data_IF_998780572025
#
_entry.id   IF_998780572025
#
_cell.length_a   1.000
_cell.length_b   1.000
_cell.length_c   1.000
_cell.angle_alpha   90.00
_cell.angle_beta   90.00
_cell.angle_gamma   90.00
#
_symmetry.space_group_name_H-M   'P 1'
#
loop_
_entity.id
_entity.type
_entity.pdbx_description
1 polymer ?
#
# COMPACT_ATOMS: atom_id res chain seq x y z
N UNK A 1 -1.74 19.91 3.40
CA UNK A 1 -2.40 18.37 3.92
C UNK A 1 -1.31 17.38 2.99
N UNK A 2 -0.95 16.34 3.87
CA UNK A 2 -0.14 15.57 3.42
C UNK A 2 -1.00 14.86 2.21
N UNK A 3 -0.83 13.88 1.22
CA UNK A 3 -1.81 13.21 0.63
C UNK A 3 -2.27 11.75 1.52
N UNK A 4 -2.96 11.42 0.66
CA UNK A 4 -3.37 9.70 1.51
C UNK A 4 -2.45 8.82 1.12
N UNK A 5 -1.82 8.91 -0.03
CA UNK A 5 -0.40 8.38 -0.23
C UNK A 5 0.28 8.21 0.72
N UNK A 6 1.06 9.38 0.46
CA UNK A 6 2.11 10.39 1.48
C UNK A 6 1.52 9.98 3.04
N UNK A 7 0.85 9.51 3.54
CA UNK A 7 0.28 8.96 4.81
C UNK A 7 0.54 7.46 5.35
N UNK A 8 0.59 6.64 4.27
CA UNK A 8 0.98 5.34 3.93
C UNK A 8 2.63 4.93 3.75
N UNK A 9 3.12 5.67 4.11
CA UNK A 9 4.34 5.95 3.26
C UNK A 9 5.64 6.27 4.11
N UNK A 10 6.75 5.28 4.46
CA UNK A 10 7.71 5.73 4.94
C UNK A 10 8.67 7.16 4.53
N UNK A 11 9.45 7.15 5.55
CA UNK A 11 10.50 8.47 4.81
C UNK A 11 11.71 8.01 4.88
N UNK A 12 12.90 8.53 4.16
CA UNK A 12 14.08 7.44 4.15
C UNK A 12 14.57 7.63 5.36
N UNK A 13 14.69 8.77 6.21
CA UNK A 13 15.21 8.38 7.58
C UNK A 13 14.57 7.79 8.47
N UNK A 14 13.83 6.89 8.36
CA UNK A 14 12.88 6.32 9.18
C UNK A 14 12.79 4.78 8.94
N UNK A 15 13.70 4.05 7.40
CA UNK A 15 14.38 3.11 7.00
C UNK A 15 15.08 1.83 8.10
N UNK A 16 14.71 0.77 8.49
CA UNK A 16 15.36 0.02 8.91
C UNK A 16 16.00 -1.30 8.01
N UNK A 17 17.35 -1.91 8.40
CA UNK A 17 17.48 -2.86 7.37
C UNK A 17 16.80 -3.71 7.74
N UNK A 18 16.78 -4.98 6.76
CA UNK A 18 15.88 -6.45 6.76
C UNK A 18 14.68 -6.10 7.10
N UNK A 19 13.97 -4.64 7.04
CA UNK A 19 12.30 -4.69 6.89
C UNK A 19 11.72 -3.83 5.52
N UNK A 20 10.83 -4.62 5.52
CA UNK A 20 9.45 -4.06 4.19
C UNK A 20 9.53 -2.86 4.60
N UNK A 21 9.19 -2.00 3.08
CA UNK A 21 9.07 -0.59 3.30
C UNK A 21 7.96 -0.42 2.28
N UNK A 22 7.35 1.03 2.17
CA UNK A 22 6.99 1.63 0.96
C UNK A 22 7.60 2.98 1.43
N UNK A 23 7.76 3.45 -0.13
CA UNK A 23 7.97 4.64 -0.27
C UNK A 23 7.70 5.78 -1.25
N UNK A 24 7.19 7.03 -1.06
CA UNK A 24 7.42 8.15 -2.35
C UNK A 24 8.97 8.57 -2.79
N UNK A 25 9.35 8.34 -3.77
CA UNK A 25 10.39 8.77 -4.17
C UNK A 25 10.93 9.65 -5.58
N UNK A 26 11.04 10.69 -5.38
CA UNK A 26 11.69 11.78 -6.99
C UNK A 26 12.79 10.80 -7.18
N UNK A 27 13.01 10.41 -8.65
CA UNK A 27 13.66 9.68 -9.36
C UNK A 27 14.52 11.07 -9.77
N UNK A 28 15.92 10.69 -9.28
CA UNK A 28 16.96 11.97 -9.71
C UNK A 28 17.58 11.09 -11.02
N UNK A 29 17.94 10.07 -11.01
CA UNK A 29 19.55 9.49 -12.12
C UNK A 29 18.87 7.81 -11.98
N UNK A 30 18.91 7.86 -13.00
CA UNK A 30 18.49 6.14 -13.58
C UNK A 30 19.50 5.72 -14.39
N UNK A 31 20.18 4.42 -13.95
CA UNK A 31 21.52 3.75 -14.37
C UNK A 31 20.93 2.28 -15.09
N UNK A 32 20.83 1.73 -15.98
CA UNK A 32 20.64 0.87 -17.11
C UNK A 32 21.63 -0.26 -16.96
N UNK A 33 21.87 -1.34 -16.66
CA UNK A 33 22.89 -2.30 -17.18
C UNK A 33 21.95 -3.68 -17.48
N UNK A 34 23.09 -4.34 -18.25
CA UNK A 34 22.94 -5.71 -18.48
C UNK A 34 23.63 -6.35 -17.37
N UNK A 35 23.02 -7.61 -17.23
CA UNK A 35 23.41 -8.76 -15.87
C UNK A 35 24.11 -9.88 -17.14
N UNK A 36 25.27 -10.48 -16.37
CA UNK A 36 25.84 -11.37 -17.30
C UNK A 36 25.22 -12.55 -17.97
N UNK A 37 23.94 -12.71 -17.67
CA UNK A 37 23.20 -13.49 -18.31
C UNK A 37 22.19 -12.44 -19.49
N UNK A 38 22.88 -11.57 -19.61
CA UNK A 38 22.29 -10.66 -20.85
C UNK A 38 20.97 -9.64 -20.40
N UNK A 39 20.29 -10.32 -19.20
CA UNK A 39 19.04 -9.51 -18.68
C UNK A 39 19.41 -7.77 -18.36
N UNK A 40 18.44 -6.91 -18.49
CA UNK A 40 18.30 -5.64 -18.19
C UNK A 40 17.54 -5.47 -16.23
N UNK A 41 18.64 -4.73 -16.07
CA UNK A 41 17.82 -4.45 -14.76
C UNK A 41 18.56 -2.96 -14.41
N UNK A 42 18.12 -1.95 -13.43
CA UNK A 42 18.57 -0.48 -13.56
C UNK A 42 18.64 -0.63 -11.78
N UNK A 43 19.73 0.22 -11.34
CA UNK A 43 19.62 1.02 -10.40
C UNK A 43 19.33 2.61 -10.62
N UNK A 44 18.42 3.00 -9.43
CA UNK A 44 17.92 4.21 -9.50
C UNK A 44 18.24 5.01 -8.25
N UNK A 45 18.91 5.99 -8.41
CA UNK A 45 18.65 7.15 -7.69
C UNK A 45 17.62 8.05 -7.41
N UNK A 46 17.44 8.46 -6.06
CA UNK A 46 16.28 9.13 -5.88
C UNK A 46 16.53 9.84 -4.36
N UNK A 47 15.57 10.96 -4.00
CA UNK A 47 15.35 11.70 -2.82
C UNK A 47 13.58 11.33 -2.33
N UNK A 48 13.66 11.66 -1.19
CA UNK A 48 12.55 12.11 -0.19
C UNK A 48 12.70 13.26 0.10
N UNK A 49 12.24 14.43 1.02
CA UNK A 49 12.48 15.43 1.92
C UNK A 49 13.17 14.89 2.92
N UNK A 50 13.82 14.26 2.97
CA UNK A 50 14.73 13.55 4.65
C UNK A 50 15.86 12.94 4.27
N UNK A 51 16.06 12.35 2.99
CA UNK A 51 17.38 11.72 2.35
C UNK A 51 17.23 11.02 1.00
N UNK A 52 18.48 10.89 0.43
CA UNK A 52 18.87 9.84 -0.53
C UNK A 52 18.73 8.38 -0.55
N UNK A 53 18.31 7.81 -1.30
CA UNK A 53 18.32 6.41 -1.15
C UNK A 53 18.53 5.50 -2.77
N UNK A 54 19.49 4.30 -2.40
CA UNK A 54 19.63 3.89 -3.96
C UNK A 54 18.38 2.48 -4.11
N UNK A 55 17.36 2.51 -5.36
CA UNK A 55 16.50 1.37 -5.41
C UNK A 55 17.16 0.68 -6.42
N UNK A 56 17.15 -0.93 -6.26
CA UNK A 56 17.71 -1.23 -6.90
C UNK A 56 16.73 -2.82 -7.56
N UNK A 57 16.58 -1.90 -8.70
CA UNK A 57 15.55 -3.07 -10.17
C UNK A 57 16.19 -3.93 -10.56
N UNK A 58 15.79 -5.91 -9.85
CA UNK A 58 16.43 -6.88 -10.44
C UNK A 58 15.58 -7.33 -11.81
N UNK A 59 15.95 -8.46 -12.50
CA UNK A 59 15.30 -8.44 -14.05
C UNK A 59 14.01 -9.07 -14.14
N UNK A 60 13.23 -9.39 -13.33
CA UNK A 60 12.31 -9.79 -12.86
C UNK A 60 10.77 -8.73 -12.86
N UNK A 61 11.63 -6.99 -11.85
CA UNK A 61 10.78 -5.96 -11.87
C UNK A 61 11.09 -5.56 -12.73
N UNK A 62 12.04 -5.71 -13.19
CA UNK A 62 12.52 -4.55 -14.59
C UNK A 62 11.85 -5.15 -15.60
N UNK A 63 11.33 -5.95 -16.13
CA UNK A 63 10.37 -6.65 -17.02
C UNK A 63 9.14 -6.66 -17.02
N UNK A 64 8.66 -6.39 -15.92
CA UNK A 64 6.92 -6.18 -15.25
C UNK A 64 6.97 -4.89 -15.37
N UNK A 65 7.50 -3.62 -15.47
CA UNK A 65 7.50 -2.30 -15.71
C UNK A 65 6.61 -2.23 -17.24
N UNK A 66 5.21 -1.57 -16.69
CA UNK A 66 4.75 -1.39 -17.84
C UNK A 66 4.60 0.12 -18.70
N UNK A 67 5.35 1.00 -17.78
CA UNK A 67 6.23 1.93 -18.17
C UNK A 67 7.74 2.29 -17.98
N UNK A 68 8.58 2.87 -18.93
CA UNK A 68 10.06 2.74 -18.10
C UNK A 68 10.15 3.81 -16.73
N UNK A 69 10.85 3.70 -15.92
CA UNK A 69 11.11 4.45 -14.83
C UNK A 69 11.72 5.64 -15.69
N UNK A 70 11.02 7.40 -15.17
CA UNK A 70 11.89 9.01 -16.09
C UNK A 70 11.95 9.33 -14.57
N UNK A 71 13.33 10.16 -15.20
CA UNK A 71 13.94 11.24 -14.06
C UNK A 71 12.99 11.91 -14.16
N UNK A 72 13.19 13.16 -12.59
CA UNK A 72 12.04 14.33 -12.58
C UNK A 72 10.70 13.53 -12.22
N UNK A 73 10.42 12.47 -11.83
CA UNK A 73 9.26 11.87 -11.29
C UNK A 73 9.05 11.39 -10.34
N UNK A 74 8.07 11.49 -9.52
CA UNK A 74 7.91 11.00 -8.32
C UNK A 74 6.95 9.26 -8.38
N UNK A 75 7.75 8.30 -7.64
CA UNK A 75 7.45 7.34 -7.73
C UNK A 75 6.94 6.44 -5.96
N UNK A 76 5.97 5.72 -6.28
CA UNK A 76 5.55 5.10 -5.17
C UNK A 76 6.25 3.37 -5.10
N UNK A 77 6.83 3.67 -3.86
CA UNK A 77 7.94 2.43 -4.37
C UNK A 77 7.71 1.40 -2.96
N UNK A 78 7.70 0.04 -3.47
CA UNK A 78 7.25 -0.76 -2.39
C UNK A 78 8.83 -2.20 -2.55
N UNK A 79 9.36 -2.62 -1.45
CA UNK A 79 10.81 -3.42 -1.55
C UNK A 79 11.11 -3.47 -0.16
N UNK A 80 12.17 -3.96 0.24
CA UNK A 80 12.75 -4.33 1.20
C UNK A 80 14.28 -3.74 1.37
N UNK A 81 14.56 -3.17 2.42
CA UNK A 81 15.54 -2.28 2.72
C UNK A 81 16.45 -3.31 3.17
N UNK A 82 17.95 -3.16 2.45
CA UNK A 82 19.09 -4.05 2.68
C UNK A 82 20.19 -3.21 2.61
N UNK A 83 21.51 -3.67 3.31
CA UNK A 83 22.78 -3.13 3.32
C UNK A 83 23.54 -3.13 2.49
N UNK A 84 23.64 -2.52 1.10
CA UNK A 84 24.85 -3.05 -0.17
C UNK A 84 25.91 -3.84 0.53
N UNK A 85 26.31 -4.30 -0.52
CA UNK A 85 27.91 -5.00 -0.07
C UNK A 85 29.20 -4.24 -0.77
N UNK A 86 28.93 -3.75 -1.86
CA UNK A 86 29.47 -2.53 -2.32
C UNK A 86 30.38 -1.75 -1.32
N UNK A 87 29.02 -0.93 -1.06
CA UNK A 87 29.47 0.73 -0.59
C UNK A 87 29.12 0.79 1.18
N UNK A 88 28.67 -0.33 1.70
CA UNK A 88 27.56 -0.56 3.23
C UNK A 88 26.64 0.41 3.45
N UNK A 89 25.89 1.08 2.34
CA UNK A 89 24.83 2.28 1.90
C UNK A 89 23.66 1.36 2.42
N UNK A 90 22.78 2.10 3.23
CA UNK A 90 20.74 1.12 2.68
C UNK A 90 20.40 1.48 1.12
N UNK A 91 19.87 0.03 0.70
CA UNK A 91 19.11 0.63 -0.65
C UNK A 91 17.75 -0.15 -0.41
N UNK A 92 17.07 -0.38 -0.97
CA UNK A 92 15.95 -0.55 -1.83
C UNK A 92 16.00 -1.56 -2.67
N UNK A 93 15.82 -3.22 -2.44
CA UNK A 93 15.36 -4.13 -3.01
C UNK A 93 13.70 -3.98 -3.48
N UNK A 94 13.78 -3.38 -4.87
CA UNK A 94 12.22 -2.73 -5.22
C UNK A 94 11.39 -4.11 -5.86
N UNK A 95 10.21 -4.19 -5.23
CA UNK A 95 9.47 -5.63 -5.60
C UNK A 95 8.20 -4.90 -6.67
N UNK A 96 7.79 -3.47 -6.18
CA UNK A 96 7.01 -2.68 -7.05
C UNK A 96 7.67 -1.08 -6.68
N UNK A 97 7.53 -1.04 -8.49
CA UNK A 97 7.46 0.48 -8.60
C UNK A 97 6.48 1.38 -9.60
N UNK A 98 5.29 2.24 -9.06
CA UNK A 98 5.03 3.13 -9.93
C UNK A 98 4.69 4.52 -10.04
N UNK A 99 4.07 5.14 -10.98
CA UNK A 99 4.05 6.67 -10.82
C UNK A 99 3.08 6.75 -9.45
N UNK A 100 3.48 7.86 -9.14
CA UNK A 100 2.60 8.16 -7.37
C UNK A 100 1.56 8.81 -7.75
N UNK A 101 1.03 9.22 -9.07
CA UNK A 101 0.02 9.82 -9.70
C UNK A 101 -0.76 8.97 -10.28
N UNK A 102 -0.62 7.59 -10.48
CA UNK A 102 -0.96 6.35 -10.89
C UNK A 102 -1.34 6.17 -9.73
N UNK A 103 -1.31 6.05 -8.59
CA UNK A 103 -1.60 5.37 -7.51
C UNK A 103 -1.98 6.31 -6.72
N UNK A 104 -2.16 7.14 -6.97
CA UNK A 104 -3.06 8.08 -5.97
C UNK A 104 -4.65 8.75 -6.96
N UNK A 105 -4.34 8.18 -7.61
CA UNK A 105 -6.19 8.17 -8.85
C UNK A 105 -6.20 6.74 -8.80
N UNK A 106 -5.90 5.60 -7.99
CA UNK A 106 -6.31 4.50 -7.64
C UNK A 106 -6.64 4.53 -6.33
N UNK A 107 -6.30 4.98 -5.28
CA UNK A 107 -6.77 4.98 -4.32
C UNK A 107 -7.50 6.31 -3.69
N UNK A 108 -9.21 5.01 -3.83
CA UNK A 108 -10.43 6.12 -3.93
C UNK A 108 -10.40 6.68 -2.21
N UNK A 109 -10.83 7.92 -2.63
CA UNK A 109 -11.14 8.68 -1.28
C UNK A 109 -12.09 8.34 -0.16
N UNK A 110 -13.05 7.01 -1.04
CA UNK A 110 -14.11 6.39 -0.18
C UNK A 110 -13.37 5.75 0.81
N UNK A 111 -14.26 5.51 2.33
CA UNK A 111 -14.27 4.47 3.33
C UNK A 111 -15.56 4.01 3.54
N UNK A 112 -14.92 2.87 3.81
CA UNK A 112 -15.95 2.02 4.33
C UNK A 112 -16.68 2.54 5.81
N UNK A 113 -17.73 2.73 5.84
CA UNK A 113 -18.10 2.81 7.83
C UNK A 113 -19.19 1.54 8.05
N UNK A 114 -18.87 0.42 8.76
CA UNK A 114 -20.07 -0.54 9.45
C UNK A 114 -19.90 -0.01 10.92
N UNK A 115 -21.38 -0.29 10.87
CA UNK A 115 -21.97 -0.07 12.13
C UNK A 115 -22.46 -1.51 12.54
N UNK A 116 -22.02 -1.89 14.20
CA UNK A 116 -22.63 -2.75 14.53
C UNK A 116 -23.43 -2.68 15.81
N UNK A 117 -24.63 -2.72 15.33
CA UNK A 117 -25.74 -2.60 16.00
C UNK A 117 -25.72 -3.89 17.46
N UNK A 118 -26.66 -3.07 18.27
CA UNK A 118 -26.31 -4.17 19.64
C UNK A 118 -27.07 -5.12 20.13
N UNK A 119 -27.93 -5.76 18.56
CA UNK A 119 -28.82 -7.01 18.30
C UNK A 119 -27.33 -7.91 18.05
N UNK A 120 -26.57 -7.40 17.20
CA UNK A 120 -25.81 -8.00 16.49
C UNK A 120 -24.37 -8.02 17.03
N UNK A 121 -24.05 -7.52 18.05
CA UNK A 121 -22.73 -7.48 18.97
C UNK A 121 -22.15 -8.97 19.77
N UNK A 122 -22.76 -9.62 19.04
CA UNK A 122 -21.92 -11.36 19.21
C UNK A 122 -19.97 -11.17 18.35
N UNK A 123 -19.28 -12.05 18.98
CA UNK A 123 -17.86 -12.46 18.65
C UNK A 123 -18.47 -13.21 17.16
N UNK A 124 -19.11 -13.85 17.24
CA UNK A 124 -19.18 -14.28 15.58
C UNK A 124 -19.43 -13.48 14.53
N UNK A 125 -20.05 -12.72 14.79
CA UNK A 125 -20.82 -11.63 13.16
C UNK A 125 -19.32 -10.59 13.23
N UNK A 126 -18.43 -10.55 13.86
CA UNK A 126 -17.31 -9.57 14.06
C UNK A 126 -15.96 -10.41 13.17
N UNK A 127 -16.10 -11.71 13.66
CA UNK A 127 -15.57 -12.78 13.10
C UNK A 127 -15.71 -12.89 11.39
N UNK A 128 -16.90 -13.39 10.94
CA UNK A 128 -17.95 -13.02 9.79
C UNK A 128 -17.76 -12.08 9.18
N UNK A 129 -17.88 -10.85 9.59
CA UNK A 129 -16.81 -9.97 8.95
C UNK A 129 -15.36 -9.63 8.35
N UNK A 130 -14.72 -10.03 9.02
CA UNK A 130 -13.31 -9.78 8.73
C UNK A 130 -13.17 -10.84 7.59
N UNK A 131 -13.72 -11.94 7.89
CA UNK A 131 -13.78 -12.93 6.80
C UNK A 131 -14.18 -12.94 5.77
N UNK A 132 -15.17 -11.74 4.98
CA UNK A 132 -15.44 -11.12 4.13
C UNK A 132 -14.92 -9.71 3.80
N UNK A 133 -14.22 -9.05 5.06
CA UNK A 133 -13.06 -8.22 4.41
C UNK A 133 -11.87 -8.49 3.82
N UNK A 134 -11.98 -10.13 4.36
CA UNK A 134 -10.18 -10.53 3.92
C UNK A 134 -10.59 -11.46 2.56
N UNK A 135 -11.59 -11.78 1.95
CA UNK A 135 -12.10 -12.92 0.77
C UNK A 135 -12.04 -11.26 -0.27
N UNK A 136 -12.20 -10.26 0.01
CA UNK A 136 -12.47 -8.77 -0.47
C UNK A 136 -11.20 -7.63 -0.35
N UNK A 137 -10.05 -8.29 -0.03
CA UNK A 137 -9.45 -6.95 0.20
C UNK A 137 -9.08 -6.28 -0.59
N UNK A 138 -8.67 -4.96 -0.67
CA UNK A 138 -8.51 -3.87 -1.48
C UNK A 138 -7.51 -2.84 -0.55
N UNK A 139 -8.13 -1.61 -0.91
CA UNK A 139 -7.72 -0.36 -0.70
C UNK A 139 -8.42 0.64 0.62
N UNK A 140 -9.65 0.31 0.40
CA UNK A 140 -10.54 1.23 0.89
C UNK A 140 -10.70 1.15 2.70
N UNK A 141 -10.24 1.94 3.41
CA UNK A 141 -10.06 2.41 4.66
C UNK A 141 -11.74 1.54 5.39
N UNK A 142 -11.76 0.59 6.55
CA UNK A 142 -12.38 0.28 6.72
C UNK A 142 -12.16 1.19 8.35
N UNK A 143 -13.97 1.59 8.51
CA UNK A 143 -14.11 1.98 10.18
C UNK A 143 -15.52 1.41 10.65
N UNK A 144 -14.99 0.66 11.71
CA UNK A 144 -16.25 -0.25 12.17
C UNK A 144 -16.63 1.16 13.41
N UNK A 145 -18.38 1.21 13.98
CA UNK A 145 -18.81 1.77 14.99
C UNK A 145 -19.58 0.57 16.15
N UNK A 146 -19.24 0.65 16.89
CA UNK A 146 -20.09 0.11 17.82
C UNK A 146 -21.53 0.61 18.53
N UNK A 147 -22.12 0.19 18.30
CA UNK A 147 -23.60 1.07 18.69
C UNK A 147 -23.90 1.11 20.53
N UNK A 148 -23.79 -0.50 20.77
CA UNK A 148 -23.58 -0.43 22.28
C UNK A 148 -22.54 0.34 23.40
N UNK A 149 -20.97 0.41 22.44
CA UNK A 149 -20.36 1.53 23.41
C UNK A 149 -20.21 2.77 23.03
N UNK A 150 -20.68 3.14 21.92
CA UNK A 150 -20.39 4.34 21.30
C UNK A 150 -18.55 4.28 20.77
N UNK A 151 -17.77 3.11 20.58
CA UNK A 151 -16.47 2.82 19.90
C UNK A 151 -16.60 3.03 18.80
N UNK A 152 -15.70 3.85 18.10
CA UNK A 152 -14.60 3.30 16.63
C UNK A 152 -13.26 3.04 16.88
N UNK A 153 -13.17 2.13 15.95
CA UNK A 153 -12.22 1.24 15.53
C UNK A 153 -11.96 1.81 13.59
N UNK A 154 -10.68 1.90 13.53
CA UNK A 154 -10.24 2.37 12.29
C UNK A 154 -9.48 0.51 12.01
N UNK A 155 -9.62 -0.14 11.15
CA UNK A 155 -8.96 -1.30 10.86
C UNK A 155 -7.81 -1.43 10.55
N UNK A 156 -6.60 -1.70 10.33
CA UNK A 156 -5.50 -2.04 9.72
C UNK A 156 -5.44 -2.76 8.33
N UNK A 157 -4.78 -2.19 7.57
CA UNK A 157 -4.66 -2.37 6.28
C UNK A 157 -5.22 -3.78 6.10
N UNK A 158 -4.82 -4.90 6.22
CA UNK A 158 -5.08 -6.35 6.28
C UNK A 158 -6.17 -6.26 5.90
N UNK A 159 -7.37 -5.59 6.58
CA UNK A 159 -8.61 -5.54 6.77
C UNK A 159 -9.03 -4.29 6.24
N UNK A 160 -8.67 -3.78 5.16
CA UNK A 160 -8.88 -3.03 4.12
C UNK A 160 -10.19 -3.64 2.64
N UNK A 161 -11.31 -3.25 2.45
CA UNK A 161 -11.52 -3.77 1.61
C UNK A 161 -11.39 -2.84 -0.08
N UNK A 162 -12.00 -3.88 -0.85
CA UNK A 162 -12.31 -3.28 -2.08
C UNK A 162 -13.90 -3.06 -2.22
N UNK A 163 -14.52 -1.94 -2.93
CA UNK A 163 -15.38 -1.81 -3.43
C UNK A 163 -16.15 -2.40 -4.50
N UNK A 164 -16.38 -3.30 -4.00
CA UNK A 164 -17.81 -4.18 -5.41
C UNK A 164 -18.99 -4.81 -5.11
N UNK A 165 -19.76 -4.99 -5.93
CA UNK A 165 -21.05 -5.14 -5.80
C UNK A 165 -21.06 -6.65 -4.72
N UNK A 166 -20.02 -7.63 -4.98
CA UNK A 166 -20.11 -8.96 -4.33
C UNK A 166 -19.24 -8.69 -3.28
N UNK A 167 -18.64 -7.62 -2.61
CA UNK A 167 -17.84 -7.33 -0.85
C UNK A 167 -19.58 -6.40 -0.40
N UNK A 168 -20.08 -5.45 -1.04
CA UNK A 168 -21.18 -4.95 -0.41
C UNK A 168 -22.29 -5.66 -0.33
N UNK A 169 -22.42 -6.88 -0.86
CA UNK A 169 -23.53 -7.45 -0.99
C UNK A 169 -23.37 -8.97 0.15
N UNK A 170 -22.30 -9.11 0.43
CA UNK A 170 -21.83 -10.12 1.34
C UNK A 170 -21.11 -9.65 2.63
N UNK A 171 -20.95 -8.21 2.65
CA UNK A 171 -21.17 -7.24 4.09
C UNK A 171 -22.06 -7.32 4.55
N UNK A 172 -23.12 -6.42 3.41
CA UNK A 172 -24.72 -6.62 3.98
C UNK A 172 -25.81 -7.88 4.71
N UNK A 173 -25.16 -8.74 3.85
CA UNK A 173 -25.76 -10.11 4.19
C UNK A 173 -25.56 -10.19 5.73
N UNK A 174 -24.44 -10.19 6.11
CA UNK A 174 -23.92 -10.57 7.51
C UNK A 174 -24.07 -9.46 8.47
N UNK A 175 -24.31 -7.75 7.70
CA UNK A 175 -24.34 -6.84 9.24
C UNK A 175 -25.94 -6.32 8.92
N UNK A 176 -26.71 -6.49 7.75
CA UNK A 176 -27.75 -5.61 7.15
C UNK A 176 -27.33 -4.82 6.11
N UNK A 177 -28.21 -4.48 5.06
CA UNK A 177 -27.73 -3.12 4.17
C UNK A 177 -27.53 -1.93 4.90
N UNK A 178 -28.31 -1.42 5.85
CA UNK A 178 -28.20 -0.03 6.19
C UNK A 178 -27.15 0.15 6.94
N UNK A 179 -26.70 -1.03 7.81
CA UNK A 179 -25.44 -1.31 8.70
C UNK A 179 -23.70 -1.04 7.67
N UNK A 180 -24.03 -0.96 6.45
CA UNK A 180 -22.54 -0.84 5.48
C UNK A 180 -22.59 0.08 4.61
N UNK A 181 -21.89 1.10 4.56
CA UNK A 181 -21.95 2.34 3.82
C UNK A 181 -20.28 2.62 3.10
N UNK A 182 -20.13 2.58 2.03
CA UNK A 182 -19.34 3.23 1.20
C UNK A 182 -19.32 4.54 0.85
N UNK A 183 -18.14 5.39 1.26
CA UNK A 183 -18.64 6.83 1.30
C UNK A 183 -17.54 7.75 0.74
#
# INVERSE_FOLDING_TARGET
KKTRLAKQTQLVHELVENQPTKLLIYVKNIRTIRTKKGEQMAFVDGDDTTGSISLTLFPTVFRQLRQSVEKGQVYYVEGKVERSTYNQELQILVQRIEKAQQVETSISDETCFIRITKDVEQTDVFQKMKEVLSRHAGHIPVIVYFEKTGKKIVLNEENWVAHTSASQQQLAYVLGEQNVIFK
#
